data_IF_715034820563
#
_entry.id   IF_715034820563
#
_cell.length_a   1.000
_cell.length_b   1.000
_cell.length_c   1.000
_cell.angle_alpha   90.00
_cell.angle_beta   90.00
_cell.angle_gamma   90.00
#
_symmetry.space_group_name_H-M   'P 1'
#
loop_
_entity.id
_entity.type
_entity.pdbx_description
1 polymer ?
#
# COMPACT_ATOMS: atom_id res chain seq x y z
N UNK A 1 15.01 -2.44 -10.14
CA UNK A 1 14.49 -1.37 -11.30
C UNK A 1 14.65 -0.45 -10.22
N UNK A 2 15.27 1.19 -10.76
CA UNK A 2 15.04 2.39 -10.52
C UNK A 2 13.79 2.71 -11.49
N UNK A 3 13.17 3.70 -10.50
CA UNK A 3 12.44 4.56 -11.66
C UNK A 3 12.99 5.61 -11.98
N UNK A 4 12.40 5.97 -13.18
CA UNK A 4 12.95 8.00 -14.20
C UNK A 4 12.60 8.68 -13.22
N UNK A 5 13.18 9.98 -13.67
CA UNK A 5 12.80 11.14 -12.78
C UNK A 5 11.25 11.58 -13.02
N UNK A 6 11.00 11.58 -14.27
CA UNK A 6 9.46 11.68 -14.98
C UNK A 6 8.75 10.06 -14.61
N UNK A 7 8.80 9.60 -14.27
CA UNK A 7 7.94 8.08 -13.69
C UNK A 7 7.63 8.63 -12.09
N UNK A 8 8.76 8.68 -11.29
CA UNK A 8 8.27 9.36 -9.64
C UNK A 8 7.34 11.08 -10.14
N UNK A 9 7.59 11.85 -10.86
CA UNK A 9 6.93 12.82 -10.95
C UNK A 9 5.16 12.33 -10.88
N UNK A 10 5.41 11.09 -12.69
CA UNK A 10 3.97 11.05 -12.33
C UNK A 10 3.28 10.07 -11.64
N UNK A 11 4.38 9.41 -10.58
CA UNK A 11 3.65 8.63 -9.36
C UNK A 11 3.08 9.82 -8.40
N UNK A 12 4.21 10.57 -8.33
CA UNK A 12 3.54 11.48 -7.28
C UNK A 12 2.54 12.42 -7.43
N UNK A 13 2.16 12.58 -8.37
CA UNK A 13 0.77 13.19 -9.12
C UNK A 13 -0.42 12.29 -8.67
N UNK A 14 -0.17 11.08 -9.57
CA UNK A 14 -1.29 9.62 -9.34
C UNK A 14 -1.67 9.47 -7.76
N UNK A 15 -0.41 9.81 -6.59
CA UNK A 15 -0.74 9.46 -5.15
C UNK A 15 -1.45 10.59 -4.60
N UNK A 16 -1.35 11.96 -5.18
CA UNK A 16 -1.66 13.27 -4.98
C UNK A 16 -3.13 13.59 -5.37
N UNK A 17 -3.45 13.03 -6.77
CA UNK A 17 -4.90 13.08 -7.20
C UNK A 17 -5.79 11.73 -6.76
N UNK A 18 -5.16 10.94 -6.46
CA UNK A 18 -6.10 9.55 -6.51
C UNK A 18 -6.65 9.22 -4.51
N UNK A 19 -5.39 10.07 -3.93
CA UNK A 19 -5.16 9.76 -2.54
C UNK A 19 -5.16 10.80 -1.77
N UNK A 20 -4.61 12.37 -2.32
CA UNK A 20 -4.69 13.43 -1.24
C UNK A 20 -3.23 13.56 -0.51
N UNK A 21 -2.30 12.42 -1.20
CA UNK A 21 -1.00 12.70 -0.92
C UNK A 21 -0.44 11.19 -0.15
N UNK A 22 0.42 11.34 0.20
CA UNK A 22 1.79 10.06 0.61
C UNK A 22 1.25 9.84 2.05
N UNK A 23 0.88 10.64 2.94
CA UNK A 23 0.12 10.45 4.17
C UNK A 23 -1.10 9.75 4.33
N UNK A 24 -2.14 10.69 3.24
CA UNK A 24 -3.40 9.99 3.26
C UNK A 24 -3.24 8.62 2.45
N UNK A 25 -2.75 8.40 1.77
CA UNK A 25 -2.62 7.29 1.04
C UNK A 25 -2.11 6.02 2.20
N UNK A 26 -1.24 6.26 3.03
CA UNK A 26 -0.65 5.43 4.08
C UNK A 26 -1.77 5.33 4.45
N UNK A 27 -2.58 5.98 5.37
CA UNK A 27 -3.92 5.88 6.07
C UNK A 27 -5.00 4.49 5.04
N UNK A 28 -4.81 5.26 3.87
CA UNK A 28 -5.86 4.05 3.25
C UNK A 28 -5.08 2.48 3.07
N UNK A 29 -3.70 2.48 2.84
CA UNK A 29 -2.98 1.26 3.06
C UNK A 29 -3.43 0.78 4.66
N UNK A 30 -3.48 1.70 5.51
CA UNK A 30 -3.41 0.71 6.96
C UNK A 30 -4.69 -0.25 6.67
N UNK A 31 -5.79 1.08 6.48
CA UNK A 31 -7.47 0.48 6.51
C UNK A 31 -7.65 -1.10 5.33
N UNK A 32 -6.45 -1.04 4.53
CA UNK A 32 -6.44 -2.32 3.47
C UNK A 32 -6.04 -3.42 4.60
N UNK A 33 -4.98 -3.14 5.25
CA UNK A 33 -4.66 -4.05 6.13
C UNK A 33 -5.76 -4.50 7.20
N UNK A 34 -6.00 -3.70 7.74
CA UNK A 34 -7.90 -4.25 8.54
C UNK A 34 -8.73 -4.98 8.03
N UNK A 35 -9.03 -4.38 6.44
CA UNK A 35 -9.53 -5.53 5.73
C UNK A 35 -9.34 -7.02 5.32
N UNK A 36 -8.19 -7.05 5.85
CA UNK A 36 -7.60 -8.30 5.61
C UNK A 36 -7.93 -9.72 6.65
N UNK A 37 -7.91 -8.98 7.97
CA UNK A 37 -9.08 -9.72 8.78
C UNK A 37 -10.28 -10.20 8.56
N UNK A 38 -11.16 -9.37 7.98
CA UNK A 38 -12.35 -10.10 7.44
C UNK A 38 -12.06 -10.99 6.29
N UNK A 39 -11.40 -11.08 5.87
CA UNK A 39 -11.40 -12.77 4.53
C UNK A 39 -11.98 -13.75 5.34
N UNK A 40 -12.82 -14.18 4.03
CA UNK A 40 -13.15 -15.79 4.82
C UNK A 40 -12.23 -16.91 5.02
N UNK A 41 -12.91 -17.56 5.98
CA UNK A 41 -11.90 -18.93 6.44
C UNK A 41 -11.49 -19.50 4.95
N UNK A 42 -10.43 -20.00 5.25
CA UNK A 42 -10.43 -21.15 3.57
C UNK A 42 -9.76 -20.08 2.25
N UNK A 43 -10.51 -19.03 2.17
CA UNK A 43 -10.44 -18.15 1.26
C UNK A 43 -8.40 -18.03 0.90
N UNK A 44 -7.47 -17.88 1.63
CA UNK A 44 -6.30 -17.80 1.24
C UNK A 44 -5.45 -18.12 2.70
N UNK A 45 -4.42 -18.67 2.40
CA UNK A 45 -3.88 -19.48 3.59
C UNK A 45 -3.05 -18.21 4.41
N UNK A 46 -2.33 -18.67 5.50
CA UNK A 46 -2.47 -17.28 6.57
C UNK A 46 -0.73 -16.94 5.84
N UNK A 47 -0.28 -17.58 5.26
CA UNK A 47 1.41 -17.15 4.22
C UNK A 47 1.26 -16.06 3.89
N UNK A 48 0.02 -16.17 2.51
CA UNK A 48 -0.29 -15.61 1.24
C UNK A 48 -0.94 -14.19 2.13
N UNK A 49 -2.08 -14.37 3.16
CA UNK A 49 -2.14 -12.80 3.88
C UNK A 49 -1.29 -12.20 4.46
N UNK A 50 -0.02 -13.11 5.18
CA UNK A 50 1.16 -12.24 5.86
C UNK A 50 1.91 -11.58 4.88
N UNK A 51 2.37 -12.67 3.43
CA UNK A 51 2.80 -11.85 2.36
C UNK A 51 2.37 -10.60 2.16
N UNK A 52 1.15 -10.12 1.74
CA UNK A 52 0.70 -8.95 1.49
C UNK A 52 0.54 -7.98 2.36
N UNK A 53 0.32 -8.35 3.83
CA UNK A 53 0.42 -7.38 4.66
C UNK A 53 2.05 -7.00 5.29
N UNK A 54 2.64 -7.51 4.29
CA UNK A 54 4.23 -7.80 4.81
C UNK A 54 4.18 -6.33 3.43
N UNK A 55 4.32 -6.93 2.37
CA UNK A 55 4.01 -5.76 1.35
C UNK A 55 3.70 -4.13 1.32
N UNK A 56 2.19 -4.32 1.51
CA UNK A 56 1.72 -3.31 2.57
C UNK A 56 2.30 -2.66 3.67
N UNK A 57 2.90 -2.67 4.83
CA UNK A 57 3.52 -2.35 5.54
C UNK A 57 4.85 -1.86 4.98
N UNK A 58 5.74 -2.43 4.23
CA UNK A 58 6.73 -2.12 3.25
C UNK A 58 6.58 -0.55 2.51
N UNK A 59 5.17 -0.26 1.83
CA UNK A 59 5.04 0.82 1.11
C UNK A 59 4.88 2.13 1.73
N UNK A 60 3.60 1.53 3.12
CA UNK A 60 3.24 2.46 4.03
C UNK A 60 4.74 3.41 4.85
N UNK A 61 5.79 2.34 5.09
CA UNK A 61 7.22 2.75 5.97
C UNK A 61 7.83 3.62 4.48
N UNK A 62 7.51 3.62 3.28
CA UNK A 62 8.55 4.45 2.34
C UNK A 62 7.31 6.10 2.43
N UNK A 63 5.72 5.75 2.41
CA UNK A 63 5.19 6.73 2.25
C UNK A 63 5.15 7.59 3.54
N UNK A 64 5.65 7.28 4.64
CA UNK A 64 5.83 7.91 5.57
C UNK A 64 6.70 8.76 5.82
N UNK A 65 8.09 8.16 5.17
CA UNK A 65 9.64 9.06 5.46
C UNK A 65 9.59 10.21 5.09
#
# INVERSE_FOLDING_TARGET
MKLTEEQLAQLNELVKDGYGGPAEFAKVLDLGIEMLFYIEQEAFTQREVQQVVSALRGIIGVLRR
#
